data_IF_408000978695
#
_entry.id   IF_408000978695
#
_cell.length_a   1.000
_cell.length_b   1.000
_cell.length_c   1.000
_cell.angle_alpha   90.00
_cell.angle_beta   90.00
_cell.angle_gamma   90.00
#
_symmetry.space_group_name_H-M   'P 1'
#
loop_
_entity.id
_entity.type
_entity.pdbx_description
1 polymer ?
#
# COMPACT_ATOMS: atom_id res chain seq x y z
N UNK A 1 -11.99 41.72 27.07
CA UNK A 1 -10.30 41.43 26.98
C UNK A 1 -9.94 40.93 25.36
N UNK A 2 -10.01 41.82 24.81
CA UNK A 2 -9.45 42.27 23.67
C UNK A 2 -7.81 41.70 23.24
N UNK A 3 -7.63 40.64 22.94
CA UNK A 3 -5.98 40.77 22.71
C UNK A 3 -6.00 40.65 20.81
N UNK A 4 -5.25 42.21 21.04
CA UNK A 4 -4.93 42.64 20.02
C UNK A 4 -4.24 41.19 19.02
N UNK A 5 -4.71 41.26 17.69
CA UNK A 5 -4.28 40.39 16.27
C UNK A 5 -3.30 41.27 16.16
N UNK A 6 -1.78 40.95 16.30
CA UNK A 6 -0.72 41.43 15.72
C UNK A 6 -0.36 40.73 14.61
N UNK A 7 -0.37 41.48 13.57
CA UNK A 7 -0.44 41.56 11.79
C UNK A 7 1.04 40.79 11.28
N UNK A 8 1.70 40.11 12.28
CA UNK A 8 2.76 39.29 11.64
C UNK A 8 2.48 38.15 11.52
N UNK A 9 1.68 38.07 9.95
CA UNK A 9 1.48 36.35 9.36
C UNK A 9 2.86 35.91 9.17
N UNK A 10 3.32 35.15 11.06
CA UNK A 10 4.55 34.51 10.67
C UNK A 10 4.62 33.06 9.60
N UNK A 11 5.03 33.57 8.74
CA UNK A 11 4.81 32.34 7.35
C UNK A 11 6.05 30.84 7.77
N UNK A 12 4.69 30.10 8.30
CA UNK A 12 5.26 29.23 9.01
C UNK A 12 5.46 28.31 7.43
N UNK A 13 6.84 27.35 7.39
CA UNK A 13 7.29 26.46 6.39
C UNK A 13 6.45 25.11 6.80
N UNK A 14 5.20 25.03 5.86
CA UNK A 14 4.61 23.58 6.06
C UNK A 14 4.89 22.28 5.14
N UNK A 15 5.93 22.29 4.44
CA UNK A 15 6.63 21.80 3.77
C UNK A 15 7.06 20.53 4.28
N UNK A 16 7.59 20.22 5.76
CA UNK A 16 8.11 19.02 6.67
C UNK A 16 6.76 18.76 6.66
N UNK A 17 5.44 19.30 7.31
CA UNK A 17 3.92 18.37 7.41
C UNK A 17 3.49 17.96 5.88
N UNK A 18 4.09 18.60 4.74
CA UNK A 18 3.40 17.55 3.62
C UNK A 18 3.87 16.41 3.54
N UNK A 19 5.35 16.43 3.28
CA UNK A 19 5.78 15.20 3.06
C UNK A 19 5.39 14.42 4.19
N UNK A 20 5.48 14.94 5.86
CA UNK A 20 4.86 13.92 6.34
C UNK A 20 3.43 13.30 6.34
N UNK A 21 2.58 13.87 5.78
CA UNK A 21 1.01 13.50 5.12
C UNK A 21 1.33 12.45 4.22
N UNK A 22 2.27 13.06 3.56
CA UNK A 22 2.62 12.08 1.58
C UNK A 22 3.39 11.05 2.04
N UNK A 23 4.40 10.64 2.99
CA UNK A 23 4.99 9.58 3.60
C UNK A 23 4.51 8.30 3.39
N UNK A 24 2.88 7.91 3.44
CA UNK A 24 2.55 6.76 3.42
C UNK A 24 2.90 6.25 1.59
N UNK A 25 2.62 7.23 1.09
CA UNK A 25 2.72 6.81 -0.51
C UNK A 25 4.11 6.07 -0.89
N UNK A 26 5.34 6.14 -0.13
CA UNK A 26 6.31 6.13 -0.42
C UNK A 26 6.66 4.55 -0.21
N UNK A 27 5.21 3.83 0.50
CA UNK A 27 5.26 2.20 0.94
C UNK A 27 4.98 1.52 -0.58
N UNK A 28 4.22 2.20 -1.37
CA UNK A 28 3.48 1.79 -3.01
C UNK A 28 4.06 2.58 -4.15
N UNK A 29 5.28 3.05 -3.61
CA UNK A 29 6.39 2.95 -4.76
C UNK A 29 7.85 2.00 -4.48
N UNK A 30 7.85 1.64 -2.84
CA UNK A 30 8.75 0.47 -2.54
C UNK A 30 8.28 -0.59 -2.71
N UNK A 31 7.04 -1.21 -2.88
CA UNK A 31 6.37 -2.38 -3.41
C UNK A 31 6.97 -2.38 -4.86
N UNK A 32 6.25 -1.62 -5.69
CA UNK A 32 6.47 -1.63 -6.77
C UNK A 32 7.68 -1.69 -7.94
N UNK A 33 8.88 -0.74 -6.42
CA UNK A 33 10.40 -1.17 -6.98
C UNK A 33 11.17 -2.85 -6.44
N UNK A 34 10.00 -3.71 -5.61
CA UNK A 34 10.74 -4.83 -5.10
C UNK A 34 11.26 -4.69 -3.65
N UNK A 35 11.13 -3.88 -3.38
CA UNK A 35 12.14 -3.54 -1.86
C UNK A 35 10.88 -4.19 -0.72
N UNK A 36 11.80 -5.16 -0.15
CA UNK A 36 11.03 -6.01 0.97
C UNK A 36 10.18 -5.36 1.93
N UNK A 37 9.19 -5.86 2.06
CA UNK A 37 8.21 -4.81 3.06
C UNK A 37 8.88 -4.51 4.38
N UNK A 38 9.82 -5.61 4.61
CA UNK A 38 10.33 -5.02 6.11
C UNK A 38 11.43 -3.71 6.30
N UNK A 39 12.25 -3.58 4.53
CA UNK A 39 12.91 -2.36 4.59
C UNK A 39 12.26 -1.44 4.06
N UNK A 40 11.17 -1.59 3.53
CA UNK A 40 9.88 -0.32 3.16
C UNK A 40 9.75 0.53 4.02
N UNK A 41 8.84 -0.53 5.39
CA UNK A 41 8.66 0.06 7.03
C UNK A 41 9.59 0.77 7.58
N UNK A 42 10.83 0.13 7.75
CA UNK A 42 11.31 0.70 7.96
C UNK A 42 11.58 2.29 7.56
N UNK A 43 12.14 2.30 6.71
CA UNK A 43 12.24 3.31 5.14
C UNK A 43 11.02 4.27 5.50
N UNK A 44 9.84 4.19 5.53
CA UNK A 44 8.64 4.67 5.63
C UNK A 44 8.60 5.68 7.26
N UNK A 45 9.15 4.31 8.52
CA UNK A 45 9.36 5.02 9.81
C UNK A 45 10.25 5.97 10.19
N UNK A 46 11.29 5.95 9.69
CA UNK A 46 12.56 7.09 9.49
C UNK A 46 12.17 8.45 9.01
N UNK A 47 11.68 8.34 7.77
CA UNK A 47 10.87 9.30 6.59
C UNK A 47 10.14 10.13 7.98
N UNK A 48 9.18 9.88 8.09
CA UNK A 48 7.74 9.81 8.67
C UNK A 48 8.63 10.59 10.27
N UNK A 49 8.99 10.04 10.44
CA UNK A 49 10.05 10.76 12.16
C UNK A 49 10.84 11.59 12.01
N UNK A 50 11.63 11.17 10.93
CA UNK A 50 12.54 12.50 10.43
C UNK A 50 11.65 14.24 10.07
N UNK A 51 10.58 13.73 9.61
CA UNK A 51 9.62 15.19 8.88
C UNK A 51 9.01 15.42 10.28
N UNK A 52 8.52 14.74 10.89
CA UNK A 52 7.98 15.34 12.24
C UNK A 52 8.57 16.39 13.07
N UNK A 53 10.20 15.54 13.43
CA UNK A 53 11.11 16.37 13.72
C UNK A 53 11.46 17.97 13.40
N UNK A 54 11.87 17.87 12.11
CA UNK A 54 11.93 19.26 11.28
C UNK A 54 10.56 19.92 11.29
N UNK A 55 9.27 19.48 11.47
CA UNK A 55 8.38 20.23 11.23
C UNK A 55 7.97 20.80 12.83
N UNK A 56 8.17 20.17 14.03
CA UNK A 56 8.42 20.50 15.15
C UNK A 56 9.32 21.62 15.33
N UNK A 57 10.42 21.62 14.85
CA UNK A 57 11.53 22.65 14.78
C UNK A 57 10.86 23.58 14.08
N UNK A 58 10.56 23.43 12.81
CA UNK A 58 9.84 24.91 12.35
C UNK A 58 8.79 25.48 12.94
N UNK A 59 7.66 24.77 14.12
CA UNK A 59 7.15 25.21 14.87
C UNK A 59 7.51 25.74 16.24
N UNK A 60 8.67 25.22 16.57
CA UNK A 60 9.19 26.06 17.63
C UNK A 60 9.76 27.78 17.69
N UNK A 61 10.14 28.19 15.99
CA UNK A 61 10.47 29.13 15.91
C UNK A 61 9.37 30.04 15.47
N UNK A 62 7.95 29.37 15.64
CA UNK A 62 7.15 30.71 15.69
C UNK A 62 6.06 30.59 16.55
N UNK A 63 6.22 29.16 17.67
CA UNK A 63 5.85 28.81 19.14
C UNK A 63 6.19 28.43 19.77
N UNK A 64 7.13 28.80 20.87
CA UNK A 64 7.81 29.20 22.12
C UNK A 64 7.41 27.71 22.96
N UNK A 65 5.67 27.71 23.05
CA UNK A 65 5.81 26.48 23.92
C UNK A 65 4.95 25.53 22.74
N UNK A 66 5.68 25.14 21.69
CA UNK A 66 4.80 24.08 20.95
C UNK A 66 5.78 22.49 21.85
N UNK A 67 4.94 21.97 22.05
CA UNK A 67 5.65 20.54 22.40
C UNK A 67 4.98 19.55 21.35
N UNK A 68 6.31 19.48 20.66
CA UNK A 68 6.26 18.61 19.48
C UNK A 68 6.18 16.92 19.75
N UNK A 69 5.12 16.26 19.36
CA UNK A 69 4.87 15.25 19.42
C UNK A 69 5.38 13.80 18.69
N UNK A 70 6.64 14.24 18.63
CA UNK A 70 7.30 13.08 16.89
C UNK A 70 7.11 11.80 17.34
N UNK A 71 6.90 11.34 19.23
CA UNK A 71 6.97 9.95 19.54
C UNK A 71 5.92 9.69 19.08
N UNK A 72 4.69 10.11 19.17
CA UNK A 72 3.10 9.49 18.96
C UNK A 72 3.45 8.99 17.68
N UNK A 73 3.94 9.06 16.53
CA UNK A 73 4.66 8.57 15.07
C UNK A 73 4.50 7.46 15.11
N UNK A 74 5.33 6.66 16.24
CA UNK A 74 6.00 5.71 16.20
C UNK A 74 4.46 4.39 16.89
N UNK A 75 3.47 5.30 17.46
CA UNK A 75 2.01 4.47 17.53
C UNK A 75 0.78 5.25 16.97
N UNK A 76 1.23 6.08 16.27
CA UNK A 76 -0.28 6.19 15.56
C UNK A 76 0.14 7.69 14.59
N UNK A 77 0.48 7.46 13.63
CA UNK A 77 1.12 9.09 12.74
C UNK A 77 -0.38 9.55 12.79
N UNK A 78 -1.24 9.57 12.18
CA UNK A 78 -2.57 10.49 12.37
C UNK A 78 -2.50 11.79 13.55
N UNK A 79 -2.52 10.86 14.64
CA UNK A 79 -2.17 11.96 15.48
C UNK A 79 -1.38 13.22 15.83
N UNK A 80 -0.27 13.20 14.73
CA UNK A 80 1.10 14.16 14.72
C UNK A 80 0.20 15.12 13.91
N UNK A 81 -0.55 14.72 12.74
CA UNK A 81 -1.42 15.60 11.93
C UNK A 81 -2.56 16.52 12.88
N UNK A 82 -3.38 15.71 13.64
CA UNK A 82 -4.37 16.36 14.77
C UNK A 82 -3.41 17.25 15.49
N UNK A 83 -2.46 17.37 16.10
CA UNK A 83 -1.61 18.05 17.64
C UNK A 83 -1.19 19.60 16.50
N UNK A 84 -0.50 18.75 15.41
CA UNK A 84 -0.41 19.98 14.49
C UNK A 84 -1.06 20.84 13.57
N UNK A 85 -2.29 20.31 13.42
CA UNK A 85 -3.35 21.59 12.40
C UNK A 85 -4.02 22.05 13.95
N UNK A 86 -4.22 21.66 14.99
CA UNK A 86 -4.83 22.03 16.29
C UNK A 86 -3.90 23.40 16.96
N UNK A 87 -2.82 23.10 16.41
CA UNK A 87 -1.70 24.71 17.09
C UNK A 87 -1.46 25.05 16.10
N UNK A 88 -2.01 25.40 15.22
CA UNK A 88 -1.74 26.46 13.67
C UNK A 88 -3.25 26.98 13.18
N UNK A 89 -3.81 26.35 14.06
CA UNK A 89 -5.22 26.86 14.01
C UNK A 89 -6.28 26.54 12.31
N UNK A 90 -5.49 25.08 11.91
CA UNK A 90 -6.22 24.15 10.71
C UNK A 90 -7.43 23.87 11.08
N UNK A 91 -7.78 23.35 10.29
CA UNK A 91 -8.62 22.19 10.21
C UNK A 91 -7.89 20.71 10.97
N UNK A 92 -7.92 20.33 12.36
CA UNK A 92 -7.64 19.43 12.76
C UNK A 92 -8.39 18.45 12.62
N UNK A 93 -10.40 18.02 11.93
CA UNK A 93 -10.39 16.67 12.19
C UNK A 93 -9.78 16.48 10.70
N UNK A 94 -9.92 17.79 9.52
CA UNK A 94 -9.98 17.71 8.49
C UNK A 94 -8.85 16.77 7.97
N UNK A 95 -7.54 17.47 9.00
CA UNK A 95 -6.03 16.58 8.32
C UNK A 95 -5.93 15.54 8.86
N UNK A 96 -6.63 15.11 10.17
CA UNK A 96 -6.76 13.76 10.33
C UNK A 96 -7.62 12.78 10.08
N UNK A 97 -8.39 13.35 8.76
CA UNK A 97 -9.48 12.09 8.10
C UNK A 97 -8.69 12.25 6.90
N UNK A 98 -7.94 13.24 6.19
CA UNK A 98 -7.14 12.61 5.29
C UNK A 98 -5.86 12.23 5.56
N UNK A 99 -5.23 12.27 6.35
CA UNK A 99 -3.74 11.54 6.55
C UNK A 99 -4.26 9.85 7.04
N UNK A 100 -5.62 9.83 7.86
CA UNK A 100 -5.92 8.72 8.20
C UNK A 100 -6.37 7.88 6.66
N UNK A 101 -7.21 8.56 5.95
CA UNK A 101 -7.24 8.07 4.54
C UNK A 101 -6.15 7.14 4.29
N UNK A 102 -5.27 8.26 3.58
CA UNK A 102 -4.07 7.67 2.68
C UNK A 102 -3.75 6.62 3.12
N UNK A 103 -3.11 6.52 4.58
CA UNK A 103 -2.69 5.31 5.51
C UNK A 103 -3.62 4.27 5.27
N UNK A 104 -4.72 4.20 5.39
CA UNK A 104 -5.70 2.86 5.15
C UNK A 104 -5.64 2.98 3.72
N UNK A 105 -6.48 3.49 2.62
CA UNK A 105 -6.44 3.36 0.82
C UNK A 105 -4.55 2.41 0.86
N UNK A 106 -3.66 2.81 1.62
CA UNK A 106 -2.29 2.45 1.51
C UNK A 106 -1.90 1.21 1.76
N UNK A 107 -2.47 0.72 3.02
CA UNK A 107 -2.65 -0.34 3.88
C UNK A 107 -3.69 -1.48 2.85
N UNK A 108 -4.92 -0.77 2.26
CA UNK A 108 -5.66 -1.89 1.19
C UNK A 108 -4.87 -2.37 0.41
N UNK A 109 -4.58 -1.59 -0.03
CA UNK A 109 -4.22 -1.55 -1.55
C UNK A 109 -2.73 -2.67 -1.75
N UNK A 110 -1.92 -2.67 -0.55
CA UNK A 110 -0.73 -3.73 -0.39
C UNK A 110 -1.76 -4.81 -0.23
N UNK A 111 -2.68 -4.91 1.05
CA UNK A 111 -3.01 -5.98 1.12
C UNK A 111 -3.38 -6.63 -0.17
N UNK A 112 -4.27 -6.22 -0.69
CA UNK A 112 -5.15 -6.60 -2.18
C UNK A 112 -3.76 -7.13 -2.55
N UNK A 113 -2.20 -6.63 -2.90
CA UNK A 113 -1.77 -6.76 -4.08
C UNK A 113 -1.03 -8.05 -3.85
N UNK A 114 -0.63 -7.89 -2.01
CA UNK A 114 -0.02 -9.37 -1.60
C UNK A 114 -1.00 -10.60 -1.90
N UNK A 115 -2.28 -10.26 -1.67
CA UNK A 115 -3.38 -11.52 -1.61
C UNK A 115 -3.43 -11.97 -3.42
N UNK A 116 -3.19 -11.26 -4.22
CA UNK A 116 -3.26 -11.16 -5.32
C UNK A 116 -2.02 -11.87 -6.47
N UNK A 117 -1.00 -11.59 -5.58
CA UNK A 117 0.52 -12.26 -6.01
C UNK A 117 0.46 -13.94 -5.11
N UNK A 118 -0.39 -14.27 -4.02
CA UNK A 118 -0.55 -15.36 -3.17
C UNK A 118 -1.08 -16.05 -4.59
N UNK A 119 -2.38 -15.98 -5.09
CA UNK A 119 -3.18 -17.10 -5.90
C UNK A 119 -2.69 -16.79 -6.90
N UNK A 120 -1.54 -15.77 -7.88
CA UNK A 120 -0.77 -16.33 -9.05
C UNK A 120 0.19 -17.26 -8.20
N UNK A 121 0.76 -17.15 -7.72
CA UNK A 121 1.76 -18.32 -7.28
C UNK A 121 2.09 -19.75 -6.95
N UNK A 122 0.45 -19.59 -6.24
CA UNK A 122 -0.21 -20.79 -5.89
C UNK A 122 -1.13 -21.18 -7.08
N UNK A 123 -1.69 -20.94 -7.79
CA UNK A 123 -2.43 -21.39 -9.06
C UNK A 123 -1.21 -21.29 -10.36
N UNK A 124 0.16 -20.74 -10.48
CA UNK A 124 1.21 -21.34 -11.24
C UNK A 124 1.54 -22.59 -10.56
N UNK A 125 1.65 -23.40 -8.73
CA UNK A 125 1.78 -24.32 -8.92
C UNK A 125 0.80 -25.38 -9.17
N UNK A 126 0.02 -24.77 -8.92
CA UNK A 126 -1.28 -25.91 -9.47
C UNK A 126 -0.96 -26.47 -10.70
N UNK A 127 -1.04 -25.55 -11.54
CA UNK A 127 -0.53 -25.74 -12.76
C UNK A 127 0.08 -26.56 -13.19
N UNK A 128 1.41 -26.53 -13.07
CA UNK A 128 2.67 -27.09 -12.84
C UNK A 128 2.10 -28.65 -12.49
N UNK A 129 1.67 -28.86 -11.35
CA UNK A 129 1.63 -29.95 -11.05
C UNK A 129 0.19 -31.17 -12.39
N UNK A 130 -0.68 -30.10 -12.24
CA UNK A 130 -1.61 -30.82 -13.45
C UNK A 130 -0.54 -31.10 -14.43
N UNK A 131 0.24 -30.73 -15.41
CA UNK A 131 1.46 -30.70 -16.37
C UNK A 131 1.78 -32.50 -16.18
N UNK A 132 2.41 -32.00 -14.98
CA UNK A 132 3.74 -33.45 -14.18
C UNK A 132 2.81 -34.64 -14.11
N UNK A 133 1.67 -34.80 -13.81
CA UNK A 133 0.37 -35.85 -13.74
C UNK A 133 0.33 -36.22 -14.83
N UNK A 134 0.03 -35.91 -16.04
CA UNK A 134 0.32 -35.26 -17.23
C UNK A 134 1.41 -36.32 -18.01
N UNK A 135 2.42 -36.34 -17.19
CA UNK A 135 3.92 -36.50 -17.53
C UNK A 135 4.32 -35.75 -18.83
N UNK A 136 4.00 -34.72 -18.61
CA UNK A 136 4.28 -33.87 -19.39
C UNK A 136 5.93 -32.98 -18.72
N UNK A 137 6.35 -32.27 -19.06
CA UNK A 137 7.72 -31.43 -18.97
C UNK A 137 7.54 -29.93 -18.87
N UNK A 138 5.96 -29.46 -19.23
CA UNK A 138 5.72 -28.27 -18.89
C UNK A 138 5.65 -27.89 -17.55
N UNK A 139 5.78 -26.46 -17.49
CA UNK A 139 6.09 -25.98 -15.83
C UNK A 139 5.33 -24.43 -16.52
N UNK A 140 4.29 -24.03 -15.40
CA UNK A 140 3.84 -22.71 -15.29
C UNK A 140 5.35 -22.07 -14.87
N UNK A 141 5.70 -20.52 -15.39
CA UNK A 141 6.25 -19.75 -15.65
C UNK A 141 5.34 -18.56 -14.54
N UNK A 142 4.52 -18.26 -15.23
CA UNK A 142 4.32 -16.90 -14.44
C UNK A 142 2.69 -16.96 -14.41
N UNK A 143 1.81 -16.56 -13.60
CA UNK A 143 -0.12 -16.01 -14.01
C UNK A 143 0.01 -14.95 -14.43
N UNK A 144 -0.88 -14.65 -15.37
CA UNK A 144 -0.86 -12.92 -15.74
C UNK A 144 -2.31 -12.90 -15.85
N UNK A 145 -2.68 -11.46 -16.13
CA UNK A 145 -4.23 -10.92 -16.14
C UNK A 145 -5.22 -11.52 -15.47
N UNK A 146 -5.00 -11.50 -13.94
CA UNK A 146 -5.31 -12.18 -12.98
C UNK A 146 -7.19 -10.71 -12.71
N UNK A 147 -8.40 -11.55 -13.28
CA UNK A 147 -9.82 -10.71 -12.90
C UNK A 147 -10.42 -11.27 -12.01
N UNK A 148 -11.07 -10.68 -11.18
CA UNK A 148 -12.05 -10.76 -10.23
C UNK A 148 -13.31 -11.38 -11.08
N UNK A 149 -13.53 -12.38 -11.07
CA UNK A 149 -15.31 -12.73 -11.78
C UNK A 149 -16.54 -12.60 -10.63
N UNK A 150 -15.80 -13.47 -9.51
CA UNK A 150 -16.95 -13.13 -8.35
C UNK A 150 -15.74 -13.14 -6.89
N UNK A 151 -16.74 -13.24 -5.93
CA UNK A 151 -15.73 -13.21 -4.72
C UNK A 151 -14.67 -14.17 -4.18
N UNK A 152 -14.77 -15.32 -4.94
CA UNK A 152 -13.58 -16.21 -4.99
C UNK A 152 -13.30 -16.78 -6.24
N UNK A 153 -13.75 -16.50 -7.10
CA UNK A 153 -13.49 -17.34 -8.52
C UNK A 153 -12.79 -15.81 -9.13
N UNK A 154 -12.02 -16.00 -10.24
CA UNK A 154 -10.59 -15.41 -10.79
C UNK A 154 -10.37 -16.15 -12.06
N UNK A 155 -10.43 -15.55 -13.16
CA UNK A 155 -10.00 -15.63 -14.50
C UNK A 155 -8.29 -15.39 -14.62
N UNK A 156 -7.34 -16.22 -15.02
CA UNK A 156 -6.28 -15.65 -15.54
C UNK A 156 -5.83 -16.29 -16.75
N UNK A 157 -4.36 -15.86 -16.89
CA UNK A 157 -3.36 -16.73 -17.99
C UNK A 157 -2.15 -17.38 -17.52
N UNK A 158 -2.13 -18.36 -17.50
CA UNK A 158 -0.64 -19.15 -17.28
C UNK A 158 0.02 -19.14 -18.12
N UNK A 159 1.28 -18.85 -18.18
CA UNK A 159 2.42 -18.63 -19.31
C UNK A 159 3.10 -20.00 -19.33
N UNK A 160 2.93 -21.12 -19.80
CA UNK A 160 3.90 -22.14 -19.80
C UNK A 160 5.34 -22.08 -20.96
N UNK A 161 6.39 -22.87 -20.02
CA UNK A 161 7.60 -23.22 -20.45
C UNK A 161 7.63 -23.15 -21.89
N UNK A 162 6.81 -24.05 -22.81
CA UNK A 162 6.48 -24.10 -24.54
C UNK A 162 6.21 -22.64 -24.59
N UNK A 163 6.28 -21.98 -24.14
CA UNK A 163 5.44 -20.52 -25.12
C UNK A 163 3.98 -20.44 -25.09
N UNK A 164 3.29 -21.35 -24.72
CA UNK A 164 2.03 -21.41 -24.67
C UNK A 164 0.98 -20.50 -23.77
N UNK A 165 0.29 -19.48 -23.99
CA UNK A 165 -0.57 -19.07 -22.23
C UNK A 165 -2.04 -19.70 -22.75
N UNK A 166 -2.11 -20.50 -21.28
CA UNK A 166 -2.96 -21.48 -20.88
C UNK A 166 -4.44 -20.65 -20.39
N UNK A 167 -5.65 -20.45 -20.87
CA UNK A 167 -6.39 -19.29 -20.25
C UNK A 167 -6.65 -20.68 -18.84
N UNK A 168 -7.00 -19.85 -17.66
CA UNK A 168 -7.58 -20.99 -16.21
C UNK A 168 -8.51 -19.89 -15.83
N UNK A 169 -9.22 -20.84 -14.83
CA UNK A 169 -10.23 -20.32 -13.67
C UNK A 169 -9.60 -21.03 -12.53
N UNK A 170 -9.70 -19.81 -11.78
CA UNK A 170 -9.33 -19.70 -9.99
C UNK A 170 -10.30 -20.27 -9.21
N UNK A 171 -10.51 -21.04 -8.15
CA UNK A 171 -11.64 -21.15 -7.13
C UNK A 171 -10.99 -20.94 -6.48
N UNK A 172 -10.71 -19.87 -5.71
CA UNK A 172 -10.49 -19.68 -4.34
C UNK A 172 -11.24 -20.29 -2.87
N UNK A 173 -11.13 -21.69 -2.54
CA UNK A 173 -11.33 -22.00 -1.32
C UNK A 173 -10.75 -21.82 0.32
N UNK A 174 -9.71 -20.51 0.24
CA UNK A 174 -9.52 -20.34 1.58
C UNK A 174 -7.84 -20.84 1.81
N UNK A 175 -8.45 -22.47 2.19
CA UNK A 175 -6.98 -23.44 2.32
C UNK A 175 -6.19 -23.66 1.59
N UNK A 176 -6.93 -23.89 0.20
CA UNK A 176 -6.41 -24.19 -0.99
C UNK A 176 -7.19 -23.55 -2.19
N UNK A 177 -6.44 -24.00 -3.43
CA UNK A 177 -7.12 -23.24 -4.49
C UNK A 177 -7.07 -24.26 -5.63
N UNK A 178 -8.56 -24.15 -6.23
CA UNK A 178 -8.85 -25.23 -7.73
C UNK A 178 -8.38 -24.29 -8.85
N UNK A 179 -7.55 -25.23 -10.02
CA UNK A 179 -7.45 -25.09 -10.99
C UNK A 179 -8.04 -25.42 -11.77
N UNK A 180 -9.09 -24.94 -12.75
CA UNK A 180 -9.33 -25.44 -14.24
C UNK A 180 -8.86 -25.02 -15.30
N UNK A 181 -8.13 -25.97 -16.34
CA UNK A 181 -7.68 -25.59 -17.13
C UNK A 181 -8.93 -25.11 -18.61
N UNK A 182 -9.13 -24.58 -18.92
CA UNK A 182 -9.82 -24.38 -20.34
C UNK A 182 -9.38 -24.40 -21.66
N UNK A 183 -9.81 -25.72 -21.84
CA UNK A 183 -9.21 -26.34 -23.20
C UNK A 183 -9.41 -25.52 -24.12
N UNK A 184 -8.41 -24.74 -25.17
CA UNK A 184 -8.00 -24.30 -26.33
C UNK A 184 -9.29 -24.40 -27.22
N UNK A 185 -9.49 -25.45 -27.10
CA UNK A 185 -11.05 -25.93 -28.44
C UNK A 185 -12.33 -25.08 -28.27
N UNK A 186 -12.61 -24.92 -26.69
CA UNK A 186 -13.65 -24.06 -26.62
C UNK A 186 -13.67 -22.59 -26.70
N UNK A 187 -12.62 -22.08 -27.15
CA UNK A 187 -12.35 -20.74 -27.47
C UNK A 187 -11.92 -20.25 -29.24
N UNK A 188 -12.18 -21.57 -29.94
CA UNK A 188 -11.91 -20.87 -31.71
C UNK A 188 -13.18 -21.69 -32.38
N UNK A 189 -14.20 -22.10 -31.30
CA UNK A 189 -15.57 -22.01 -32.02
C UNK A 189 -16.57 -20.79 -32.12
#
# INVERSE_FOLDING_TARGET
MELTKDNNIIKINNIYFYVFVATPLALLVADFLNFGYKASLVAFYVAAFTCAVLDGRELKKSFQDYIGDALAILIFPPVHTFIRAKAVGMNRWGWFAVHSAIVVAVFLITEITDYNQSIRQSACEVVTEVYKDEKSDVQCIKVTDLKKVSEKYYRANAMLTNGVDMPITIEDRGDSIYVTLTPLSHLLD
#
